data_IF_530757163602
#
_entry.id   IF_530757163602
#
_cell.length_a   1.000
_cell.length_b   1.000
_cell.length_c   1.000
_cell.angle_alpha   90.00
_cell.angle_beta   90.00
_cell.angle_gamma   90.00
#
_symmetry.space_group_name_H-M   'P 1'
#
loop_
_entity.id
_entity.type
_entity.pdbx_description
1 polymer ?
#
# COMPACT_ATOMS: atom_id res chain seq x y z
N UNK A 1 -39.83 3.14 -15.37
CA UNK A 1 -39.46 1.52 -15.34
C UNK A 1 -38.06 1.56 -16.78
N UNK A 2 -37.08 0.75 -16.29
CA UNK A 2 -36.09 1.06 -16.91
C UNK A 2 -35.72 0.05 -17.69
N UNK A 3 -35.54 0.06 -19.29
CA UNK A 3 -35.95 -1.53 -20.13
C UNK A 3 -34.53 -2.40 -19.69
N UNK A 4 -34.59 -3.62 -19.73
CA UNK A 4 -33.20 -4.52 -19.30
C UNK A 4 -32.33 -4.15 -20.39
N UNK A 5 -31.98 -3.46 -21.26
CA UNK A 5 -31.25 -3.16 -22.39
C UNK A 5 -30.30 -2.14 -21.62
N UNK A 6 -31.06 -0.66 -21.46
CA UNK A 6 -30.82 0.17 -20.51
C UNK A 6 -29.92 -0.28 -19.03
N UNK A 7 -30.55 -1.17 -18.23
CA UNK A 7 -29.80 -1.84 -17.20
C UNK A 7 -28.77 -2.44 -17.08
N UNK A 8 -28.86 -2.87 -18.56
CA UNK A 8 -27.26 -3.73 -19.29
C UNK A 8 -26.16 -3.00 -19.61
N UNK A 9 -26.40 -2.15 -20.07
CA UNK A 9 -25.31 -0.29 -20.72
C UNK A 9 -24.93 0.04 -20.02
N UNK A 10 -25.65 0.59 -18.59
CA UNK A 10 -25.31 1.06 -17.54
C UNK A 10 -24.12 0.47 -16.30
N UNK A 11 -24.49 -0.95 -16.28
CA UNK A 11 -23.45 -1.84 -15.69
C UNK A 11 -22.30 -1.94 -16.56
N UNK A 12 -22.46 -2.27 -17.71
CA UNK A 12 -21.21 -2.37 -19.06
C UNK A 12 -20.44 -1.01 -18.59
N UNK A 13 -21.08 -0.20 -18.56
CA UNK A 13 -20.01 1.74 -18.68
C UNK A 13 -19.49 1.50 -17.30
N UNK A 14 -20.52 1.39 -16.04
CA UNK A 14 -19.95 1.22 -14.72
C UNK A 14 -18.63 0.31 -14.36
N UNK A 15 -18.57 -0.92 -15.52
CA UNK A 15 -17.35 -2.03 -15.23
C UNK A 15 -16.29 -1.40 -15.82
N UNK A 16 -16.67 -0.72 -16.81
CA UNK A 16 -15.32 0.04 -17.62
C UNK A 16 -15.07 1.04 -17.22
N UNK A 17 -15.55 1.92 -16.23
CA UNK A 17 -15.15 2.77 -15.27
C UNK A 17 -14.15 2.48 -14.46
N UNK A 18 -14.47 1.57 -13.21
CA UNK A 18 -13.88 0.60 -12.63
C UNK A 18 -12.68 0.24 -12.88
N UNK A 19 -12.84 -0.53 -13.93
CA UNK A 19 -11.24 -1.10 -14.55
C UNK A 19 -10.15 0.15 -14.55
N UNK A 20 -10.79 1.24 -15.73
CA UNK A 20 -9.49 2.19 -15.71
C UNK A 20 -9.35 2.83 -14.52
N UNK A 21 -9.99 2.96 -13.47
CA UNK A 21 -9.62 3.75 -11.98
C UNK A 21 -8.51 2.77 -11.63
N UNK A 22 -8.81 1.56 -11.81
CA UNK A 22 -7.56 0.25 -11.04
C UNK A 22 -6.38 0.62 -11.96
N UNK A 23 -6.67 0.71 -13.39
CA UNK A 23 -5.62 1.05 -13.97
C UNK A 23 -4.68 1.88 -13.79
N UNK A 24 -4.96 3.07 -13.28
CA UNK A 24 -4.55 4.52 -13.22
C UNK A 24 -3.76 4.45 -12.15
N UNK A 25 -4.62 4.03 -10.79
CA UNK A 25 -4.14 3.71 -9.25
C UNK A 25 -2.68 3.08 -9.63
N UNK A 26 -2.54 1.83 -10.25
CA UNK A 26 -1.70 0.94 -10.43
C UNK A 26 -0.66 1.42 -10.75
N UNK A 27 -0.88 2.54 -12.17
CA UNK A 27 0.41 3.15 -13.03
C UNK A 27 0.78 4.04 -11.63
N UNK A 28 -0.01 4.69 -10.92
CA UNK A 28 0.55 5.81 -10.32
C UNK A 28 1.37 5.13 -8.65
N UNK A 29 1.06 3.77 -8.30
CA UNK A 29 1.73 3.38 -7.55
C UNK A 29 3.13 2.59 -8.16
N UNK A 30 3.09 2.43 -9.41
CA UNK A 30 4.34 2.20 -10.42
C UNK A 30 5.88 3.02 -10.29
N UNK A 31 4.73 4.01 -10.54
CA UNK A 31 5.54 5.69 -10.68
C UNK A 31 6.15 6.12 -9.06
N UNK A 32 5.40 5.66 -7.89
CA UNK A 32 5.85 5.97 -6.47
C UNK A 32 6.94 5.42 -6.46
N UNK A 33 7.23 3.88 -6.54
CA UNK A 33 7.95 3.02 -6.75
C UNK A 33 8.69 3.11 -7.21
N UNK A 34 9.17 3.61 -8.54
CA UNK A 34 10.23 4.22 -9.10
C UNK A 34 11.07 5.62 -8.83
N UNK A 35 9.82 5.96 -8.70
CA UNK A 35 10.68 7.57 -7.97
C UNK A 35 11.31 7.14 -6.62
N UNK A 36 10.94 6.58 -5.52
CA UNK A 36 11.26 6.23 -4.13
C UNK A 36 12.64 5.32 -4.05
N UNK A 37 12.58 4.34 -5.54
CA UNK A 37 13.70 3.49 -5.52
C UNK A 37 15.17 4.49 -6.04
N UNK A 38 14.54 5.16 -7.17
CA UNK A 38 15.70 6.57 -7.65
C UNK A 38 16.30 7.39 -5.93
N UNK A 39 15.09 7.78 -5.56
CA UNK A 39 15.53 9.11 -4.54
C UNK A 39 16.56 8.17 -3.19
N UNK A 40 16.53 6.70 -3.45
CA UNK A 40 17.44 6.17 -2.23
C UNK A 40 18.47 5.59 -2.93
N UNK A 41 18.62 5.58 -4.08
CA UNK A 41 19.73 4.68 -5.11
C UNK A 41 19.48 3.04 -4.60
N UNK A 42 18.12 2.78 -4.83
CA UNK A 42 18.20 1.23 -4.65
C UNK A 42 18.09 0.70 -5.72
N UNK A 43 19.33 -0.52 -5.37
CA UNK A 43 19.84 -1.62 -6.49
C UNK A 43 18.72 -2.32 -7.12
N UNK A 44 18.83 -3.03 -8.41
CA UNK A 44 17.64 -4.07 -8.60
C UNK A 44 17.24 -5.10 -7.49
N UNK A 45 18.77 -5.79 -7.44
CA UNK A 45 18.82 -7.05 -6.10
C UNK A 45 18.27 -6.89 -5.23
N UNK A 46 18.45 -5.26 -4.62
CA UNK A 46 17.93 -4.96 -3.31
C UNK A 46 16.12 -4.97 -3.54
N UNK A 47 15.90 -4.63 -4.32
CA UNK A 47 14.03 -4.36 -4.96
C UNK A 47 13.58 -6.01 -4.84
N UNK A 48 14.08 -6.76 -5.76
CA UNK A 48 13.90 -8.12 -5.86
C UNK A 48 13.53 -8.64 -4.42
N UNK A 49 14.88 -8.50 -3.49
CA UNK A 49 14.87 -9.27 -2.27
C UNK A 49 13.99 -8.65 -1.28
N UNK A 50 12.39 -9.19 -1.52
CA UNK A 50 11.28 -8.57 -0.50
C UNK A 50 11.47 -8.97 1.02
N UNK A 51 11.58 -10.02 1.02
CA UNK A 51 11.71 -11.05 1.88
C UNK A 51 12.75 -10.48 2.86
N UNK A 52 14.14 -9.99 2.65
CA UNK A 52 15.15 -10.05 3.20
C UNK A 52 14.04 -8.32 3.99
N UNK A 53 13.52 -7.48 3.44
CA UNK A 53 13.12 -6.37 3.95
C UNK A 53 12.47 -6.30 4.87
N UNK A 54 11.59 -7.92 5.11
CA UNK A 54 10.72 -7.93 6.30
C UNK A 54 11.80 -8.64 7.36
N UNK A 55 12.85 -9.41 7.19
CA UNK A 55 13.53 -10.26 8.05
C UNK A 55 14.84 -9.07 8.84
N UNK A 56 15.48 -8.48 7.91
CA UNK A 56 16.40 -7.34 8.38
C UNK A 56 16.40 -5.93 7.02
N UNK A 57 15.84 -5.46 7.51
CA UNK A 57 15.65 -3.99 6.76
C UNK A 57 16.97 -3.08 7.21
N UNK A 58 18.03 -2.99 6.48
CA UNK A 58 18.67 -1.75 6.04
C UNK A 58 17.90 -0.47 6.15
N UNK A 59 18.62 0.39 6.60
CA UNK A 59 18.51 1.81 6.74
C UNK A 59 18.23 2.20 5.66
N UNK A 60 18.68 1.88 4.41
CA UNK A 60 18.22 2.63 3.05
C UNK A 60 17.01 1.73 2.80
N UNK A 61 16.47 0.65 3.12
CA UNK A 61 15.13 0.13 2.71
C UNK A 61 13.97 0.74 3.70
N UNK A 62 14.30 1.39 4.61
CA UNK A 62 13.12 1.23 5.42
C UNK A 62 13.08 3.07 5.41
N UNK A 63 13.78 3.60 5.06
CA UNK A 63 13.83 4.48 3.96
C UNK A 63 12.81 5.14 2.81
N UNK A 64 13.07 4.04 1.96
CA UNK A 64 12.61 3.49 0.82
C UNK A 64 11.05 2.97 1.10
N UNK A 65 11.41 2.22 2.10
CA UNK A 65 9.22 2.40 2.21
C UNK A 65 8.30 3.22 2.76
N UNK A 66 9.32 3.98 3.55
CA UNK A 66 8.78 4.98 4.12
C UNK A 66 8.19 6.54 2.97
N UNK A 67 9.08 6.41 2.23
CA UNK A 67 8.54 7.35 1.14
C UNK A 67 7.57 6.86 0.21
N UNK A 68 7.99 5.14 -0.35
CA UNK A 68 6.35 5.22 -0.82
C UNK A 68 4.88 5.26 0.29
N UNK A 69 5.53 4.97 1.67
CA UNK A 69 3.93 4.76 2.51
C UNK A 69 3.39 6.60 2.04
N UNK A 70 4.38 7.62 2.35
CA UNK A 70 4.07 9.54 1.69
C UNK A 70 3.35 9.07 1.07
N UNK A 71 4.14 8.95 -0.31
CA UNK A 71 3.21 9.36 -1.73
C UNK A 71 1.95 8.22 -2.16
N UNK A 72 2.20 7.31 -1.56
CA UNK A 72 0.37 6.86 -2.18
C UNK A 72 -0.27 6.85 -0.60
N UNK A 73 -0.18 7.68 0.08
CA UNK A 73 -1.05 8.14 1.07
C UNK A 73 -1.52 7.06 2.28
N UNK A 74 -0.52 6.40 2.26
CA UNK A 74 -0.85 5.46 3.66
C UNK A 74 -0.45 6.24 4.55
N UNK A 75 0.79 7.20 4.56
CA UNK A 75 1.17 8.03 5.69
C UNK A 75 1.04 9.49 5.44
N UNK A 76 0.74 10.57 6.63
CA UNK A 76 0.79 11.68 5.89
C UNK A 76 1.95 12.32 6.35
N UNK A 77 1.66 14.02 6.04
CA UNK A 77 3.24 14.61 6.23
C UNK A 77 3.09 14.73 8.22
N UNK A 78 2.12 14.37 8.66
CA UNK A 78 2.32 14.32 10.24
C UNK A 78 2.83 13.18 10.62
N UNK A 79 3.40 12.00 10.02
CA UNK A 79 3.48 10.58 10.13
C UNK A 79 2.50 9.88 10.41
N UNK A 80 1.15 9.85 10.61
CA UNK A 80 0.28 9.31 10.63
C UNK A 80 -0.71 8.61 9.74
N UNK A 81 -0.70 7.30 10.33
CA UNK A 81 -0.93 5.95 9.34
C UNK A 81 -2.34 6.38 8.69
N UNK A 82 -2.57 6.23 7.32
CA UNK A 82 -4.50 6.47 7.00
C UNK A 82 -4.97 4.73 7.13
N UNK A 83 -5.88 4.61 8.21
CA UNK A 83 -6.68 2.99 7.83
C UNK A 83 -7.13 3.15 6.45
N UNK A 84 -8.03 4.22 5.23
CA UNK A 84 -8.45 4.37 4.32
C UNK A 84 -7.72 3.63 4.00
N UNK A 85 -6.64 3.80 3.90
CA UNK A 85 -5.59 3.27 2.57
C UNK A 85 -5.09 2.08 2.92
N UNK A 86 -5.12 2.04 3.63
CA UNK A 86 -4.87 0.77 4.98
C UNK A 86 -6.06 -0.94 3.94
N UNK A 87 -7.37 -0.22 4.23
CA UNK A 87 -8.39 -0.69 4.18
C UNK A 87 -8.72 -1.34 2.70
N UNK A 88 -8.45 -0.01 1.94
CA UNK A 88 -8.23 -0.32 0.43
C UNK A 88 -7.00 -1.43 -0.12
N UNK A 89 -5.67 -1.18 0.45
CA UNK A 89 -4.74 -2.20 0.41
C UNK A 89 -5.57 -3.75 0.38
N UNK A 90 -6.09 -3.79 1.71
CA UNK A 90 -6.36 -4.72 2.27
C UNK A 90 -7.60 -5.43 1.30
N UNK A 91 -8.52 -4.79 1.05
CA UNK A 91 -9.73 -5.54 -0.23
C UNK A 91 -9.05 -5.32 -1.51
N UNK A 92 -8.10 -5.33 -1.92
CA UNK A 92 -7.52 -5.67 -3.34
C UNK A 92 -6.04 -7.15 -2.70
N UNK A 93 -6.39 -7.30 -1.47
CA UNK A 93 -5.14 -8.15 -0.89
C UNK A 93 -5.56 -9.97 -0.63
N UNK A 94 -5.12 -10.69 -0.72
CA UNK A 94 -5.85 -12.10 -0.67
C UNK A 94 -5.50 -12.39 0.60
N UNK A 95 -5.31 -11.20 1.39
CA UNK A 95 -4.71 -11.69 3.24
C UNK A 95 -6.70 -12.48 3.56
N UNK A 96 -5.98 -13.50 4.27
CA UNK A 96 -7.47 -14.04 5.52
C UNK A 96 -7.95 -13.40 6.51
N UNK A 97 -9.42 -13.09 6.91
CA UNK A 97 -10.56 -12.15 7.20
C UNK A 97 -9.81 -12.23 8.88
N UNK A 98 -9.27 -13.16 9.76
CA UNK A 98 -8.39 -13.46 10.85
C UNK A 98 -7.03 -12.53 10.69
N UNK A 99 -7.00 -12.71 10.03
CA UNK A 99 -5.11 -11.79 9.77
C UNK A 99 -5.38 -10.45 9.75
N UNK A 100 -6.61 -9.95 9.09
CA UNK A 100 -6.94 -8.68 8.88
C UNK A 100 -7.03 -7.90 10.19
N UNK A 101 -7.84 -8.35 11.28
CA UNK A 101 -8.21 -7.87 12.28
C UNK A 101 -6.77 -7.69 13.45
N UNK A 102 -6.09 -8.47 13.45
CA UNK A 102 -4.77 -8.45 13.98
C UNK A 102 -3.63 -7.44 13.30
N UNK A 103 -3.87 -7.57 11.93
CA UNK A 103 -3.03 -6.46 10.98
C UNK A 103 -3.37 -5.08 11.63
N UNK A 104 -5.00 -4.97 11.67
CA UNK A 104 -5.20 -3.53 11.98
C UNK A 104 -5.03 -3.09 13.12
N UNK A 105 -4.74 -4.12 14.41
CA UNK A 105 -4.80 -3.53 15.40
C UNK A 105 -3.22 -2.98 15.74
N UNK A 106 -2.90 -4.31 15.09
CA UNK A 106 -1.43 -4.02 14.91
C UNK A 106 -0.49 -2.58 14.50
N UNK A 107 -1.60 -2.04 13.44
CA UNK A 107 -1.23 -0.83 12.92
C UNK A 107 -1.42 0.30 13.92
N UNK A 108 -3.11 0.40 14.47
CA UNK A 108 -3.39 1.08 15.50
C UNK A 108 -2.41 1.76 16.49
N UNK A 109 -1.24 0.58 17.23
CA UNK A 109 -0.67 0.88 18.52
C UNK A 109 1.02 0.94 17.55
N UNK A 110 0.91 1.60 16.23
CA UNK A 110 2.01 2.20 15.72
C UNK A 110 1.34 3.93 16.16
N UNK A 111 2.32 4.99 16.77
CA UNK A 111 1.68 6.07 17.23
C UNK A 111 2.12 7.03 15.89
N UNK A 112 3.10 6.98 15.42
CA UNK A 112 3.81 8.02 14.19
C UNK A 112 4.88 7.47 13.76
N UNK A 113 5.07 7.46 12.77
CA UNK A 113 6.18 7.44 11.86
C UNK A 113 6.47 8.52 11.40
N UNK A 114 8.08 9.00 12.13
CA UNK A 114 9.04 10.51 11.64
C UNK A 114 10.05 10.58 11.06
N UNK A 115 11.19 9.18 11.46
CA UNK A 115 11.77 8.86 10.95
C UNK A 115 11.88 7.47 9.69
N UNK A 116 12.79 7.29 9.38
CA UNK A 116 12.87 6.01 8.45
C UNK A 116 12.80 4.56 9.02
N UNK A 117 13.23 4.86 10.77
CA UNK A 117 13.47 3.67 11.12
C UNK A 117 12.19 3.28 11.69
N UNK A 118 11.56 3.94 12.00
CA UNK A 118 10.32 4.12 12.62
C UNK A 118 8.92 3.37 12.15
N UNK A 119 9.43 3.33 10.31
CA UNK A 119 8.33 2.43 9.67
C UNK A 119 8.54 1.19 9.90
N UNK A 120 9.41 0.35 10.55
CA UNK A 120 9.83 -0.70 10.61
C UNK A 120 8.61 -1.36 11.58
N UNK A 121 7.89 -0.63 12.34
CA UNK A 121 6.84 -1.20 13.35
C UNK A 121 5.87 -1.15 12.11
N UNK A 122 5.83 -0.22 11.43
CA UNK A 122 4.30 -0.55 10.37
C UNK A 122 4.70 -2.12 9.51
N UNK A 123 5.54 -2.33 9.10
CA UNK A 123 6.12 -3.44 8.00
C UNK A 123 5.69 -4.50 8.66
N UNK A 124 6.10 -4.65 10.12
CA UNK A 124 6.34 -5.86 11.00
C UNK A 124 5.01 -6.19 11.37
N UNK A 125 3.64 -5.27 11.06
CA UNK A 125 2.59 -5.89 11.79
C UNK A 125 1.50 -7.25 10.26
N UNK A 126 3.01 -6.94 9.63
CA UNK A 126 2.44 -8.23 8.35
C UNK A 126 3.30 -9.74 9.02
N UNK A 127 4.74 -9.32 9.80
CA UNK A 127 5.29 -10.25 9.58
C UNK A 127 5.12 -11.16 11.02
N UNK A 128 4.17 -10.63 12.24
CA UNK A 128 3.70 -10.88 13.78
C UNK A 128 2.89 -11.92 13.52
N UNK A 129 2.57 -12.73 12.72
CA UNK A 129 1.20 -13.84 12.52
C UNK A 129 2.01 -14.95 12.18
#
# INVERSE_FOLDING_TARGET
>A
MYSLKTLLCLLLIGAIYAEKELSEEKKKLGEVFIECAKKWNMSEEELKNKNHWMKDPTEKVLCFLKCRAEKDGTLDKAGIVQMKTIDRAIAISKMKSDDINSFRECIRKVSRVKTCADIRNLFMCKSRN
#
